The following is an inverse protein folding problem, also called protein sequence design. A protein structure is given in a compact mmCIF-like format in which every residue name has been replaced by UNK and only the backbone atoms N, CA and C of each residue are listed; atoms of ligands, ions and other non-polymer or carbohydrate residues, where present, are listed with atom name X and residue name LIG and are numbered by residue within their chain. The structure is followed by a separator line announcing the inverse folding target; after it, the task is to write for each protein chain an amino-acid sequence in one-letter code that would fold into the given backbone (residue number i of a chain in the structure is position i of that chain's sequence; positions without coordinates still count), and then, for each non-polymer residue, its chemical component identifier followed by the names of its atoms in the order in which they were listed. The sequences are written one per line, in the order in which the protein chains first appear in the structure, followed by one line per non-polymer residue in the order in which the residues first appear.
data_IF_667444399369
#
_entry.id   IF_667444399369
#
_cell.length_a   1.000
_cell.length_b   1.000
_cell.length_c   1.000
_cell.angle_alpha   90.00
_cell.angle_beta   90.00
_cell.angle_gamma   90.00
#
_symmetry.space_group_name_H-M   'P 1'
#
loop_
_entity.id
_entity.type
_entity.pdbx_description
1 polymer ?
#
# COMPACT_ATOMS: atom_id res chain seq x y z
N UNK A 1 66.25 -27.09 -84.31
CA UNK A 1 66.91 -27.22 -83.11
C UNK A 1 65.97 -27.12 -82.03
N UNK A 2 65.58 -28.46 -81.32
CA UNK A 2 65.02 -28.08 -79.94
C UNK A 2 64.05 -27.70 -79.59
N UNK A 3 62.68 -28.82 -79.72
CA UNK A 3 61.33 -28.58 -78.61
C UNK A 3 61.82 -28.20 -77.33
N UNK A 4 60.93 -27.32 -76.77
CA UNK A 4 60.34 -27.30 -75.63
C UNK A 4 58.49 -26.45 -75.39
N UNK A 5 57.92 -27.44 -74.60
CA UNK A 5 56.45 -27.44 -73.94
C UNK A 5 56.37 -26.21 -73.42
N UNK A 6 55.50 -25.44 -73.27
CA UNK A 6 55.30 -24.77 -72.41
C UNK A 6 53.45 -24.76 -72.09
N UNK A 7 53.07 -25.03 -70.95
CA UNK A 7 51.93 -25.36 -70.17
C UNK A 7 50.85 -24.30 -70.64
N UNK A 8 49.61 -24.57 -71.06
CA UNK A 8 48.29 -23.34 -70.67
C UNK A 8 48.03 -23.64 -69.25
N UNK A 9 48.24 -22.22 -68.94
CA UNK A 9 47.48 -22.33 -67.47
C UNK A 9 46.17 -21.42 -67.74
N UNK A 10 45.05 -22.52 -67.69
CA UNK A 10 43.58 -21.57 -67.40
C UNK A 10 43.59 -20.47 -66.25
N UNK A 11 43.08 -19.29 -66.56
CA UNK A 11 42.70 -18.85 -65.65
C UNK A 11 41.22 -18.80 -65.91
N UNK A 12 40.17 -18.74 -64.68
CA UNK A 12 38.70 -18.55 -64.50
C UNK A 12 38.78 -17.06 -64.05
N UNK A 13 37.88 -16.13 -64.62
CA UNK A 13 37.27 -14.70 -63.90
C UNK A 13 36.50 -15.14 -62.79
N UNK A 14 36.86 -14.57 -61.82
CA UNK A 14 35.88 -14.76 -60.58
C UNK A 14 35.28 -13.61 -60.62
N UNK A 15 33.75 -13.74 -60.85
CA UNK A 15 32.90 -12.99 -60.88
C UNK A 15 32.89 -12.46 -59.31
N UNK A 16 33.04 -11.32 -58.70
CA UNK A 16 32.67 -10.48 -57.26
C UNK A 16 31.29 -10.81 -57.26
N UNK A 17 30.24 -11.38 -56.31
CA UNK A 17 29.17 -11.11 -56.30
C UNK A 17 29.45 -10.62 -54.62
N UNK A 18 28.98 -9.22 -55.23
CA UNK A 18 29.01 -8.26 -53.75
C UNK A 18 27.34 -8.97 -53.29
N UNK A 19 27.49 -9.31 -52.31
CA UNK A 19 25.79 -9.75 -51.50
C UNK A 19 25.58 -8.46 -50.55
N UNK A 20 25.13 -7.27 -50.68
CA UNK A 20 24.70 -6.35 -50.20
C UNK A 20 23.89 -7.21 -48.87
N UNK A 21 24.41 -7.29 -47.85
CA UNK A 21 23.73 -7.62 -46.86
C UNK A 21 23.08 -6.62 -46.03
N UNK A 22 21.73 -6.34 -46.40
CA UNK A 22 20.45 -5.80 -45.68
C UNK A 22 20.64 -5.61 -44.38
N UNK A 23 21.20 -4.77 -43.50
CA UNK A 23 21.02 -4.84 -41.96
C UNK A 23 19.26 -4.61 -41.69
N UNK A 24 18.22 -5.04 -42.02
CA UNK A 24 16.96 -5.46 -41.58
C UNK A 24 16.94 -4.84 -39.63
N UNK A 25 16.79 -3.64 -39.77
CA UNK A 25 16.25 -3.16 -38.55
C UNK A 25 15.44 -3.98 -37.83
N UNK A 26 15.14 -5.19 -37.00
CA UNK A 26 14.15 -6.03 -35.99
C UNK A 26 14.03 -4.80 -35.20
N UNK A 27 12.77 -3.91 -35.83
CA UNK A 27 12.33 -3.29 -34.86
C UNK A 27 10.90 -4.26 -33.65
N UNK A 28 12.03 -4.55 -32.99
CA UNK A 28 11.05 -4.97 -31.45
C UNK A 28 10.01 -4.44 -31.04
N UNK A 29 8.98 -4.27 -31.81
CA UNK A 29 7.58 -3.41 -31.11
C UNK A 29 7.29 -3.99 -29.48
N UNK A 30 7.88 -3.27 -28.67
CA UNK A 30 7.77 -3.24 -27.44
C UNK A 30 5.78 -2.88 -27.42
N UNK A 31 5.56 -4.22 -27.08
CA UNK A 31 3.83 -4.20 -26.87
C UNK A 31 3.95 -3.32 -25.58
N UNK A 32 3.24 -2.18 -25.83
CA UNK A 32 2.47 -2.11 -24.33
C UNK A 32 2.17 -3.08 -23.62
N UNK A 33 3.30 -3.44 -22.20
CA UNK A 33 2.70 -3.96 -21.04
C UNK A 33 1.60 -3.81 -20.74
N UNK A 34 0.18 -4.59 -20.49
CA UNK A 34 -0.95 -4.18 -19.74
C UNK A 34 -0.57 -3.76 -18.50
N UNK A 35 -1.43 -2.19 -18.40
CA UNK A 35 -1.11 -1.91 -16.96
C UNK A 35 -1.46 -2.68 -15.91
N UNK A 36 -0.79 -2.84 -14.83
CA UNK A 36 -1.65 -3.47 -13.75
C UNK A 36 -2.34 -2.56 -13.17
N UNK A 37 -3.58 -3.01 -12.96
CA UNK A 37 -5.25 -2.39 -12.85
C UNK A 37 -5.23 -2.61 -10.94
N UNK A 38 -5.74 -1.35 -10.65
CA UNK A 38 -5.55 -1.08 -9.09
C UNK A 38 -7.09 -0.41 -9.07
N UNK A 39 -7.78 -1.42 -7.89
CA UNK A 39 -9.41 -0.61 -8.04
C UNK A 39 -8.83 -0.45 -6.15
N UNK A 40 -8.88 1.12 -5.96
CA UNK A 40 -8.82 2.01 -4.72
C UNK A 40 -10.09 2.59 -4.44
N UNK A 41 -10.48 1.77 -2.89
CA UNK A 41 -11.80 2.16 -2.84
C UNK A 41 -11.48 3.30 -1.38
N UNK A 42 -12.34 4.04 -1.25
CA UNK A 42 -12.33 4.88 -0.11
C UNK A 42 -13.98 4.92 0.19
N UNK A 43 -13.37 5.40 1.79
CA UNK A 43 -14.32 5.10 2.58
C UNK A 43 -15.35 6.60 2.52
N UNK A 44 -16.80 6.49 3.26
CA UNK A 44 -17.48 7.24 3.16
C UNK A 44 -16.82 8.29 4.24
N UNK A 45 -17.44 9.88 3.75
CA UNK A 45 -16.64 10.50 4.64
C UNK A 45 -17.16 10.60 6.17
N UNK A 46 -16.22 10.96 7.59
CA UNK A 46 -16.86 9.68 8.61
C UNK A 46 -15.95 11.37 9.75
N UNK A 47 -14.94 11.19 10.39
CA UNK A 47 -14.14 12.14 11.59
C UNK A 47 -14.05 13.56 10.96
N UNK A 48 -13.64 14.38 11.71
CA UNK A 48 -13.19 16.00 11.69
C UNK A 48 -12.58 16.10 10.22
N UNK A 49 -12.47 17.64 9.94
CA UNK A 49 -12.04 17.80 8.65
C UNK A 49 -10.63 17.85 8.94
N UNK A 50 -9.58 17.08 8.31
CA UNK A 50 -8.13 16.61 8.38
C UNK A 50 -8.44 15.33 9.12
N UNK A 51 -8.89 14.75 9.46
CA UNK A 51 -9.11 13.27 9.84
C UNK A 51 -9.50 12.17 9.00
N UNK A 52 -9.82 11.34 8.75
CA UNK A 52 -10.16 10.34 7.74
C UNK A 52 -10.71 10.98 6.42
N UNK A 53 -9.94 11.70 5.98
CA UNK A 53 -10.17 12.43 4.26
C UNK A 53 -9.94 11.22 3.47
N UNK A 54 -10.57 10.59 3.12
CA UNK A 54 -10.62 8.99 2.30
C UNK A 54 -10.70 9.51 1.33
N UNK A 55 -11.14 10.44 0.50
CA UNK A 55 -11.40 10.70 -0.84
C UNK A 55 -9.98 11.43 -1.43
N UNK A 56 -9.67 12.23 -0.55
CA UNK A 56 -8.45 13.37 -0.72
C UNK A 56 -7.30 12.39 -0.33
N UNK A 57 -7.29 11.60 0.29
CA UNK A 57 -6.19 10.38 0.47
C UNK A 57 -6.08 9.69 -0.52
N UNK A 58 -6.85 9.14 -1.33
CA UNK A 58 -6.53 8.15 -2.06
C UNK A 58 -6.75 8.64 -3.60
N UNK A 59 -7.05 9.83 -3.64
CA UNK A 59 -6.69 11.07 -4.90
C UNK A 59 -5.51 11.30 -5.02
N UNK A 60 -4.48 11.73 -3.85
CA UNK A 60 -3.31 11.96 -3.34
C UNK A 60 -1.83 10.70 -4.49
N UNK A 61 -3.21 9.41 -3.61
CA UNK A 61 -2.04 8.00 -3.64
C UNK A 61 -2.28 7.81 -5.39
N UNK A 62 -3.82 7.86 -5.83
CA UNK A 62 -3.81 7.92 -7.50
C UNK A 62 -3.04 8.53 -8.02
N UNK A 63 -2.78 9.51 -7.96
CA UNK A 63 -2.03 10.92 -8.77
C UNK A 63 -0.82 10.54 -9.15
N UNK A 64 -0.04 9.88 -7.55
CA UNK A 64 1.50 9.15 -7.42
C UNK A 64 1.25 7.95 -8.56
N UNK A 65 0.78 7.07 -8.41
CA UNK A 65 0.92 6.19 -9.37
C UNK A 65 0.44 6.45 -10.77
N UNK A 66 -0.39 7.14 -10.74
CA UNK A 66 -1.05 7.47 -12.79
C UNK A 66 -0.53 8.26 -13.66
N UNK A 67 0.43 9.14 -12.78
CA UNK A 67 1.09 10.31 -13.06
C UNK A 67 2.63 10.48 -12.82
N UNK A 68 2.97 9.92 -12.06
CA UNK A 68 4.24 10.29 -11.45
C UNK A 68 5.66 9.27 -11.38
N UNK A 69 4.49 8.06 -11.30
CA UNK A 69 5.31 6.75 -10.54
C UNK A 69 6.61 6.25 -12.00
N UNK A 70 5.84 6.71 -13.14
CA UNK A 70 6.58 5.77 -14.16
C UNK A 70 6.64 4.33 -14.44
N UNK A 71 5.53 3.66 -13.29
CA UNK A 71 5.33 2.23 -13.15
C UNK A 71 3.62 1.79 -14.15
N UNK A 72 3.98 0.68 -14.71
CA UNK A 72 2.68 0.07 -15.54
C UNK A 72 1.69 -0.41 -14.72
N UNK A 73 1.96 0.65 -14.12
CA UNK A 73 0.27 0.65 -13.20
C UNK A 73 -0.88 1.61 -13.31
N UNK A 74 -2.43 1.37 -13.34
CA UNK A 74 -3.16 2.31 -13.13
C UNK A 74 -4.37 2.18 -11.95
N UNK A 75 -4.11 2.84 -11.45
CA UNK A 75 -5.26 3.22 -10.64
C UNK A 75 -6.68 3.57 -10.80
N UNK A 76 -7.99 3.44 -10.75
CA UNK A 76 -9.03 3.11 -10.63
C UNK A 76 -9.92 3.52 -9.22
N UNK A 77 -10.52 4.59 -9.25
CA UNK A 77 -10.56 5.02 -7.73
C UNK A 77 -11.98 5.26 -7.64
N UNK A 78 -12.89 4.75 -6.37
CA UNK A 78 -14.17 4.61 -5.92
C UNK A 78 -14.15 5.17 -4.61
N UNK A 79 -15.36 6.29 -4.86
CA UNK A 79 -15.39 6.47 -3.52
C UNK A 79 -17.12 6.24 -2.76
N UNK A 80 -16.64 6.53 -1.70
CA UNK A 80 -17.61 6.65 -1.02
C UNK A 80 -18.84 5.24 -0.51
N UNK A 81 -17.02 3.90 -0.53
CA UNK A 81 -17.76 2.76 -0.21
C UNK A 81 -17.31 1.78 -1.25
N UNK A 82 -18.16 0.62 -1.22
CA UNK A 82 -18.10 -0.49 -2.09
C UNK A 82 -18.74 0.03 -3.18
N UNK A 83 -17.78 -0.51 -4.32
CA UNK A 83 -18.92 0.50 -5.62
C UNK A 83 -20.02 -0.52 -6.22
N UNK A 84 -21.03 0.46 -6.96
CA UNK A 84 -22.18 0.18 -7.52
C UNK A 84 -21.94 -1.00 -8.68
N UNK A 85 -20.86 -1.47 -9.16
CA UNK A 85 -20.89 -2.16 -9.97
C UNK A 85 -19.73 -2.93 -9.67
N UNK A 86 -20.23 -4.22 -9.85
CA UNK A 86 -18.62 -5.61 -9.30
C UNK A 86 -17.38 -5.65 -10.94
N UNK A 87 -18.15 -5.22 -11.56
CA UNK A 87 -17.24 -5.34 -12.90
C UNK A 87 -16.05 -4.91 -12.93
N UNK A 88 -16.25 -3.09 -12.27
CA UNK A 88 -15.22 -2.56 -12.01
C UNK A 88 -13.92 -3.42 -11.28
N UNK A 89 -13.72 -4.88 -10.84
CA UNK A 89 -12.97 -5.91 -10.55
C UNK A 89 -12.57 -6.68 -11.68
N UNK A 90 -12.98 -6.61 -12.55
CA UNK A 90 -12.77 -7.31 -13.77
C UNK A 90 -11.52 -7.26 -14.73
N UNK A 91 -9.89 -8.25 -14.57
CA UNK A 91 -9.03 -8.24 -14.44
C UNK A 91 -8.06 -6.81 -13.68
N UNK A 92 -8.90 -6.45 -12.35
CA UNK A 92 -7.75 -5.94 -11.50
C UNK A 92 -6.75 -6.85 -10.85
N UNK A 93 -5.48 -6.50 -10.39
CA UNK A 93 -4.53 -7.19 -9.72
C UNK A 93 -4.39 -7.00 -8.08
N UNK A 94 -5.43 -5.81 -8.31
CA UNK A 94 -5.34 -6.06 -6.39
C UNK A 94 -6.12 -4.71 -6.49
N UNK A 95 -7.32 -4.68 -5.14
CA UNK A 95 -8.20 -4.40 -4.63
C UNK A 95 -7.60 -3.57 -3.34
N UNK A 96 -7.39 -2.20 -2.71
CA UNK A 96 -6.76 -1.40 -1.80
C UNK A 96 -8.33 -0.59 -1.43
N UNK A 97 -8.38 -0.71 0.02
CA UNK A 97 -9.48 -0.12 0.98
C UNK A 97 -8.98 1.01 2.03
N UNK A 98 -9.10 2.12 1.28
CA UNK A 98 -8.77 3.10 2.24
C UNK A 98 -10.42 3.72 3.01
N UNK A 99 -10.65 3.51 4.40
CA UNK A 99 -11.62 3.39 4.99
C UNK A 99 -12.50 3.41 6.13
N UNK A 100 -12.94 3.70 6.96
CA UNK A 100 -13.52 3.49 8.12
C UNK A 100 -13.80 1.92 8.07
N UNK A 101 -13.79 0.90 9.47
CA UNK A 101 -14.41 -0.71 9.71
C UNK A 101 -15.38 -0.83 10.31
N UNK A 102 -15.42 -1.73 11.19
CA UNK A 102 -16.37 -2.38 12.02
C UNK A 102 -17.45 -2.06 11.10
N UNK A 103 -18.54 -1.59 11.77
CA UNK A 103 -20.10 -1.88 11.31
C UNK A 103 -20.27 -0.54 10.12
N UNK A 104 -19.04 -0.14 9.57
CA UNK A 104 -18.68 0.97 8.87
C UNK A 104 -17.63 0.34 7.69
N UNK A 105 -17.64 -1.02 7.32
CA UNK A 105 -17.14 -1.25 6.52
C UNK A 105 -17.21 -1.72 5.34
N UNK A 106 -17.02 -0.90 4.17
CA UNK A 106 -17.29 -1.44 3.00
C UNK A 106 -17.19 -2.81 2.38
N UNK A 107 -16.62 -3.40 3.44
CA UNK A 107 -16.89 -5.24 2.93
C UNK A 107 -18.02 -6.00 3.45
N UNK A 108 -18.71 -4.95 4.28
CA UNK A 108 -19.64 -5.54 4.87
C UNK A 108 -20.96 -6.45 3.59
N UNK A 109 -21.66 -7.42 3.75
CA UNK A 109 -22.27 -7.67 2.69
C UNK A 109 -21.53 -8.11 1.41
N UNK A 110 -20.33 -7.64 1.31
CA UNK A 110 -19.52 -8.39 0.01
C UNK A 110 -18.07 -9.23 0.20
N UNK A 111 -18.35 -9.97 1.34
CA UNK A 111 -17.30 -10.69 1.79
C UNK A 111 -16.98 -11.84 0.91
N UNK A 112 -17.80 -12.56 0.42
CA UNK A 112 -17.92 -13.45 -0.96
C UNK A 112 -17.06 -13.16 -1.85
N UNK A 113 -17.49 -11.82 -2.21
CA UNK A 113 -16.67 -11.22 -3.73
C UNK A 113 -14.97 -11.06 -2.79
N UNK A 114 -14.90 -10.26 -2.49
CA UNK A 114 -13.53 -10.12 -2.13
C UNK A 114 -13.01 -11.79 -1.27
N UNK A 115 -13.70 -12.82 -0.85
CA UNK A 115 -13.18 -14.24 -1.30
C UNK A 115 -12.69 -14.46 -2.50
N UNK A 116 -13.82 -14.49 -3.71
CA UNK A 116 -13.46 -14.66 -4.57
C UNK A 116 -12.54 -13.71 -5.60
N UNK A 117 -12.40 -12.87 -5.43
CA UNK A 117 -11.35 -12.07 -5.90
C UNK A 117 -9.70 -12.37 -5.30
N UNK A 118 -9.78 -12.73 -3.62
CA UNK A 118 -8.44 -13.07 -2.94
C UNK A 118 -8.12 -14.87 -3.73
N UNK A 119 -9.24 -15.23 -4.11
CA UNK A 119 -8.59 -16.89 -4.70
C UNK A 119 -8.53 -16.51 -5.86
N UNK A 120 -9.00 -15.78 -6.52
CA UNK A 120 -7.83 -15.28 -8.10
C UNK A 120 -6.91 -15.30 -7.67
N UNK A 121 -6.45 -14.37 -6.97
CA UNK A 121 -4.88 -14.06 -6.94
C UNK A 121 -4.76 -12.80 -6.93
N UNK A 122 -5.83 -11.96 -6.68
CA UNK A 122 -5.91 -10.33 -7.26
C UNK A 122 -5.56 -10.33 -5.53
N UNK A 123 -4.57 -8.92 -5.41
CA UNK A 123 -3.72 -8.72 -3.78
C UNK A 123 -5.09 -8.03 -3.23
N UNK A 124 -4.75 -8.28 -2.02
CA UNK A 124 -5.77 -7.44 -1.20
C UNK A 124 -4.99 -6.22 -0.45
N UNK A 125 -5.31 -4.91 0.31
CA UNK A 125 -4.97 -4.54 0.87
C UNK A 125 -5.69 -3.25 1.60
N UNK A 126 -5.99 -3.25 3.02
CA UNK A 126 -6.81 -2.83 4.31
C UNK A 126 -5.71 -1.43 5.15
N UNK A 127 -6.19 -0.29 4.61
CA UNK A 127 -5.59 0.70 5.67
C UNK A 127 -6.57 1.23 6.82
N UNK A 128 -5.79 1.88 7.62
CA UNK A 128 -6.57 2.33 8.74
C UNK A 128 -7.26 1.83 9.09
N UNK A 129 -8.26 2.36 9.51
CA UNK A 129 -9.68 1.45 10.38
C UNK A 129 -10.41 0.53 9.42
N UNK A 130 -10.01 0.12 8.14
CA UNK A 130 -10.28 -0.94 7.10
C UNK A 130 -9.68 -1.79 7.85
N UNK A 131 -8.40 -2.02 8.74
CA UNK A 131 -8.14 -3.27 9.68
C UNK A 131 -8.97 -3.56 10.48
N UNK A 132 -10.21 -3.35 11.03
CA UNK A 132 -10.91 -3.07 12.20
C UNK A 132 -12.13 -4.28 11.81
N UNK A 133 -12.38 -5.51 12.26
CA UNK A 133 -13.46 -6.25 11.93
C UNK A 133 -13.97 -6.03 13.67
N UNK A 134 -14.76 -6.83 13.98
CA UNK A 134 -15.70 -7.27 15.51
C UNK A 134 -14.38 -8.91 15.01
N UNK A 135 -15.35 -9.64 16.34
CA UNK A 135 -14.30 -10.92 16.93
C UNK A 135 -15.56 -11.64 16.03
N UNK A 136 -14.88 -12.97 15.20
CA UNK A 136 -16.16 -13.75 14.28
C UNK A 136 -15.47 -14.49 13.52
N UNK A 137 -16.31 -14.77 12.25
CA UNK A 137 -15.85 -15.15 10.87
C UNK A 137 -15.11 -13.95 10.28
N UNK A 138 -15.54 -12.66 10.27
CA UNK A 138 -15.00 -11.91 9.30
C UNK A 138 -13.38 -11.68 9.43
N UNK A 139 -13.24 -11.70 10.61
CA UNK A 139 -11.77 -11.81 11.36
C UNK A 139 -11.08 -13.13 10.65
N UNK A 140 -11.83 -14.14 10.36
CA UNK A 140 -10.99 -14.94 9.93
C UNK A 140 -11.07 -14.94 8.27
N UNK A 141 -12.03 -14.18 7.72
CA UNK A 141 -11.65 -13.67 6.88
C UNK A 141 -10.35 -12.97 6.47
N UNK A 142 -10.36 -12.03 7.11
CA UNK A 142 -9.23 -10.69 6.91
C UNK A 142 -7.30 -12.00 7.29
N UNK A 143 -7.82 -12.60 8.43
CA UNK A 143 -6.19 -13.49 8.69
C UNK A 143 -5.88 -14.27 7.20
N UNK A 144 -6.82 -14.70 6.38
CA UNK A 144 -6.92 -15.33 5.30
C UNK A 144 -6.25 -14.56 4.27
N UNK A 145 -7.04 -13.11 4.12
CA UNK A 145 -6.25 -12.15 2.62
C UNK A 145 -5.54 -11.02 3.07
N UNK A 146 -5.41 -10.86 4.44
CA UNK A 146 -4.32 -9.96 5.01
C UNK A 146 -3.38 -10.34 6.06
N UNK A 147 -3.49 -11.31 6.00
CA UNK A 147 -2.92 -12.49 7.67
C UNK A 147 -2.95 -11.96 8.89
N UNK A 148 -3.96 -10.91 9.19
CA UNK A 148 -4.12 -10.16 10.26
C UNK A 148 -5.26 -8.93 10.27
N UNK A 149 -5.87 -8.78 11.80
CA UNK A 149 -6.64 -7.64 11.42
C UNK A 149 -7.01 -6.96 13.09
N UNK A 150 -7.44 -6.03 13.11
CA UNK A 150 -7.55 -5.55 14.15
C UNK A 150 -8.60 -6.28 14.89
N UNK A 151 -8.99 -6.27 15.92
CA UNK A 151 -10.32 -7.25 16.59
C UNK A 151 -10.34 -6.21 17.70
N UNK A 152 -11.96 -5.58 17.30
CA UNK A 152 -12.30 -4.87 18.54
C UNK A 152 -12.70 -5.46 19.88
N UNK A 153 -12.27 -5.10 20.78
CA UNK A 153 -11.81 -5.18 22.22
C UNK A 153 -10.78 -6.07 22.70
N UNK A 154 -9.74 -6.54 21.82
CA UNK A 154 -8.73 -6.78 22.15
C UNK A 154 -7.25 -5.80 21.23
N UNK A 155 -7.46 -5.47 20.29
CA UNK A 155 -6.57 -4.64 19.56
C UNK A 155 -6.90 -2.96 20.14
N UNK A 156 -5.77 -2.31 20.19
CA UNK A 156 -5.73 -0.88 20.50
C UNK A 156 -5.35 0.48 19.73
N UNK A 157 -5.99 1.71 19.81
CA UNK A 157 -5.77 2.61 18.75
C UNK A 157 -5.21 4.10 19.67
N UNK A 158 -4.48 4.21 20.16
CA UNK A 158 -3.44 5.26 20.24
C UNK A 158 -2.98 6.15 19.74
N UNK A 159 -2.50 7.53 19.66
CA UNK A 159 -2.28 8.12 19.04
C UNK A 159 -0.95 8.67 19.16
N UNK A 160 0.55 8.20 18.90
CA UNK A 160 1.53 7.76 19.13
C UNK A 160 2.66 8.49 17.77
N UNK A 161 3.46 8.93 18.36
CA UNK A 161 4.90 9.59 17.58
C UNK A 161 5.87 7.96 17.20
N UNK A 162 5.61 7.24 16.00
CA UNK A 162 6.57 6.16 15.75
C UNK A 162 7.37 6.49 15.24
N UNK A 163 8.81 6.19 15.17
CA UNK A 163 9.85 6.37 14.19
C UNK A 163 10.89 4.80 14.14
N UNK A 164 10.60 4.31 12.84
CA UNK A 164 11.56 3.23 12.63
C UNK A 164 11.68 3.19 11.29
N UNK A 165 12.90 2.24 10.63
CA UNK A 165 13.13 1.57 9.09
C UNK A 165 11.97 0.42 9.14
N UNK A 166 11.53 0.57 8.20
CA UNK A 166 11.04 -0.71 7.55
C UNK A 166 11.67 -1.97 7.66
N UNK A 167 10.93 -3.15 7.53
CA UNK A 167 11.86 -4.64 7.40
C UNK A 167 12.91 -4.19 6.66
N UNK A 168 14.46 -4.88 6.63
CA UNK A 168 15.32 -4.82 5.80
C UNK A 168 14.93 -6.08 4.90
N UNK A 169 15.20 -5.78 3.40
CA UNK A 169 15.36 -6.35 2.29
C UNK A 169 13.85 -7.09 1.77
N UNK A 170 12.28 -6.27 2.52
CA UNK A 170 11.56 -6.21 2.04
C UNK A 170 10.98 -5.49 0.58
N UNK A 171 10.77 -5.37 -0.04
CA UNK A 171 10.49 -4.78 -1.55
C UNK A 171 9.30 -3.30 -0.91
N UNK A 172 8.48 -4.05 0.19
CA UNK A 172 7.42 -2.54 0.32
C UNK A 172 8.60 -1.41 1.18
N UNK A 173 9.82 -1.94 1.58
CA UNK A 173 10.80 -0.82 2.51
C UNK A 173 11.12 -0.23 1.42
N UNK A 174 11.37 -0.58 0.58
CA UNK A 174 12.29 0.08 -0.99
C UNK A 174 12.48 1.42 -0.63
N UNK A 175 13.41 2.01 -0.54
CA UNK A 175 13.92 3.96 -0.64
C UNK A 175 13.52 4.63 0.67
N UNK A 176 13.09 3.44 1.62
CA UNK A 176 12.14 4.25 3.30
C UNK A 176 13.21 4.15 4.17
N UNK A 177 13.90 4.91 4.37
CA UNK A 177 15.30 5.15 5.46
C UNK A 177 14.40 4.96 6.65
N UNK A 178 13.93 5.78 7.03
CA UNK A 178 13.12 5.86 8.29
C UNK A 178 12.03 6.78 7.97
N UNK A 179 10.59 5.97 8.21
CA UNK A 179 9.68 6.82 8.38
C UNK A 179 9.49 7.13 10.20
N UNK A 180 8.53 8.43 10.34
CA UNK A 180 8.30 9.05 11.62
C UNK A 180 7.42 9.82 11.54
N UNK A 181 6.12 9.56 12.35
CA UNK A 181 4.92 10.03 11.88
C UNK A 181 4.09 9.95 13.42
N UNK A 182 3.41 10.85 13.53
CA UNK A 182 2.59 11.08 15.00
C UNK A 182 1.48 10.77 13.66
N UNK A 183 0.85 9.31 14.23
CA UNK A 183 -0.59 8.84 13.71
C UNK A 183 -1.65 7.99 14.93
N UNK A 184 -2.38 7.79 14.75
CA UNK A 184 -3.70 7.04 15.10
C UNK A 184 -3.30 5.39 15.15
N UNK A 185 -1.71 4.60 15.53
CA UNK A 185 -1.08 4.11 15.09
C UNK A 185 -1.43 2.64 16.04
N UNK A 186 -2.31 1.67 15.47
CA UNK A 186 -2.95 0.64 16.08
C UNK A 186 -2.18 -0.43 16.60
N UNK A 187 -2.51 -1.23 17.68
CA UNK A 187 -1.31 -2.22 17.95
C UNK A 187 -2.11 -3.39 18.43
N UNK A 188 -1.20 -4.31 19.12
CA UNK A 188 -1.54 -5.56 19.43
C UNK A 188 -2.73 -6.42 18.25
N UNK A 189 -2.07 -6.26 17.03
CA UNK A 189 -3.09 -7.19 16.14
C UNK A 189 -3.29 -8.54 16.41
N UNK A 190 -4.25 -9.15 16.12
CA UNK A 190 -4.71 -10.52 15.73
C UNK A 190 -4.36 -11.38 14.44
N UNK A 191 -3.16 -11.66 14.42
CA UNK A 191 -2.13 -12.62 13.51
C UNK A 191 -3.38 -14.03 13.53
N UNK A 192 -3.02 -14.24 12.32
CA UNK A 192 -3.21 -16.07 11.97
C UNK A 192 -2.64 -16.41 12.97
N UNK A 193 -2.67 -18.28 12.91
CA UNK A 193 -1.96 -18.75 14.10
C UNK A 193 -1.87 -20.16 13.25
N UNK A 194 -0.60 -20.53 12.71
CA UNK A 194 0.66 -19.82 13.04
C UNK A 194 0.29 -18.76 11.83
N UNK A 195 1.26 -17.92 13.16
CA UNK A 195 1.93 -16.09 12.15
C UNK A 195 2.37 -16.60 10.61
N UNK A 196 1.06 -16.06 9.40
CA UNK A 196 1.22 -16.52 7.88
C UNK A 196 2.15 -14.87 7.53
N UNK A 197 1.86 -13.60 7.97
CA UNK A 197 2.14 -12.45 7.68
C UNK A 197 3.66 -12.12 8.00
N UNK A 198 4.35 -11.46 7.24
CA UNK A 198 5.51 -10.74 7.94
C UNK A 198 5.94 -9.32 8.26
N UNK A 199 6.27 -8.81 9.38
CA UNK A 199 6.15 -7.51 10.23
C UNK A 199 6.80 -6.27 8.98
N UNK A 200 6.66 -5.51 8.53
CA UNK A 200 7.12 -4.58 7.33
C UNK A 200 7.53 -3.22 8.00
N UNK A 201 6.60 -2.63 8.64
CA UNK A 201 6.70 -1.33 10.02
C UNK A 201 6.00 -1.99 11.02
N UNK A 202 6.98 -1.12 11.77
CA UNK A 202 6.73 -1.13 13.35
C UNK A 202 7.72 -0.70 14.20
N UNK A 203 6.93 0.00 15.75
CA UNK A 203 7.82 0.56 16.69
C UNK A 203 7.24 0.34 17.90
N UNK A 204 7.79 0.06 18.82
CA UNK A 204 7.35 0.51 20.69
C UNK A 204 7.12 1.31 20.87
N UNK A 205 5.26 0.88 21.12
CA UNK A 205 4.48 2.53 21.88
C UNK A 205 4.93 2.29 23.15
N UNK A 206 5.11 3.29 24.37
CA UNK A 206 5.69 4.29 25.16
C UNK A 206 4.56 4.81 25.89
N UNK A 207 4.22 4.72 27.45
CA UNK A 207 3.56 5.76 28.05
C UNK A 207 3.97 7.18 27.28
N UNK A 208 5.25 7.51 27.66
CA UNK A 208 5.78 8.65 26.89
C UNK A 208 5.69 8.89 25.62
N UNK A 209 5.85 7.96 24.46
CA UNK A 209 5.04 8.52 23.44
C UNK A 209 3.48 8.65 22.83
N UNK A 210 2.96 8.12 24.14
CA UNK A 210 1.07 8.06 23.39
C UNK A 210 0.93 9.47 24.04
N UNK A 211 0.51 10.36 22.94
CA UNK A 211 -0.56 11.61 22.76
C UNK A 211 -2.09 11.27 23.24
N UNK A 212 -2.64 10.71 22.57
CA UNK A 212 -4.16 10.29 22.97
C UNK A 212 -4.64 8.97 23.32
N UNK A 213 -5.46 8.61 24.11
CA UNK A 213 -5.76 6.70 23.69
C UNK A 213 -7.31 7.35 23.41
N UNK A 214 -7.65 6.54 22.77
CA UNK A 214 -9.06 5.97 22.11
C UNK A 214 -9.64 5.09 22.80
N UNK A 215 -9.28 4.02 22.25
CA UNK A 215 -9.51 2.10 22.78
C UNK A 215 -8.42 1.52 23.05
N UNK A 216 -8.54 1.08 24.61
CA UNK A 216 -7.23 0.80 25.42
C UNK A 216 -8.07 -0.57 26.47
N UNK A 217 -7.19 -1.37 26.08
CA UNK A 217 -7.66 -3.12 26.64
C UNK A 217 -6.60 -3.31 27.29
N UNK A 218 -6.92 -4.78 28.18
CA UNK A 218 -5.54 -5.04 29.35
C UNK A 218 -4.54 -5.87 28.20
N UNK A 219 -4.78 -6.25 27.20
CA UNK A 219 -4.01 -6.76 26.28
C UNK A 219 -3.24 -5.58 25.85
N UNK A 220 -3.58 -4.72 24.96
CA UNK A 220 -2.59 -3.24 24.46
C UNK A 220 -1.67 -2.98 25.70
N UNK A 221 -2.43 -2.84 26.58
CA UNK A 221 -1.65 -2.34 28.51
C UNK A 221 -0.37 -3.49 28.63
N UNK A 222 -0.83 -4.72 28.39
CA UNK A 222 0.47 -5.75 28.48
C UNK A 222 1.28 -5.78 27.19
N UNK A 223 1.06 -4.91 26.22
CA UNK A 223 1.54 -4.73 25.07
C UNK A 223 2.77 -3.80 24.63
N UNK A 224 2.63 -2.29 25.80
CA UNK A 224 3.36 -1.69 26.30
C UNK A 224 5.14 -1.84 26.16
N UNK A 225 5.58 -1.33 25.52
CA UNK A 225 7.01 -1.18 25.20
C UNK A 225 7.77 -2.30 24.92
N UNK A 226 7.01 -3.24 24.33
CA UNK A 226 7.19 -4.57 23.00
C UNK A 226 7.25 -3.37 21.80
N UNK A 227 8.39 -4.04 20.95
CA UNK A 227 7.85 -3.61 19.04
C UNK A 227 6.14 -4.48 18.93
N UNK A 228 5.67 -3.38 18.14
CA UNK A 228 4.52 -3.75 17.34
C UNK A 228 4.54 -3.74 16.12
N UNK A 229 3.64 -4.31 15.77
CA UNK A 229 3.30 -4.06 13.62
C UNK A 229 2.53 -3.55 13.31
N UNK A 230 2.87 -2.83 12.83
CA UNK A 230 1.48 -1.64 11.85
C UNK A 230 1.65 -1.46 10.51
N UNK A 231 2.52 -2.21 9.91
CA UNK A 231 2.62 -2.95 8.78
C UNK A 231 2.78 -4.06 8.54
N UNK A 232 1.79 -4.85 8.02
CA UNK A 232 2.20 -6.64 7.73
C UNK A 232 2.23 -6.65 6.42
N UNK A 233 2.96 -7.99 5.94
CA UNK A 233 2.81 -8.13 4.71
C UNK A 233 2.17 -9.66 4.35
N UNK A 234 1.36 -10.75 3.43
CA UNK A 234 1.06 -12.04 3.21
C UNK A 234 1.36 -11.87 2.05
N UNK A 235 2.14 -13.17 1.46
CA UNK A 235 1.99 -13.92 0.56
C UNK A 235 1.54 -15.21 0.30
N UNK A 236 -0.12 -15.34 -0.19
CA UNK A 236 -0.91 -16.27 -0.07
C UNK A 236 -0.63 -17.33 -0.95
N UNK A 237 -1.37 -18.38 -0.27
CA UNK A 237 -0.75 -20.11 -1.38
C UNK A 237 -1.89 -19.78 -2.67
N UNK A 238 -2.63 -18.90 -2.84
CA UNK A 238 -3.33 -18.79 -4.37
C UNK A 238 -2.44 -17.61 -5.40
N UNK A 239 -1.58 -17.37 -4.71
CA UNK A 239 -0.01 -16.53 -5.26
C UNK A 239 -0.84 -14.83 -5.36
N UNK A 240 -2.17 -14.63 -4.46
CA UNK A 240 -2.02 -13.35 -4.45
C UNK A 240 -1.51 -12.92 -3.17
N UNK A 241 -1.23 -11.54 -2.82
CA UNK A 241 -0.82 -10.85 -2.05
C UNK A 241 -1.67 -10.29 -0.88
N UNK A 242 -1.54 -9.64 0.32
CA UNK A 242 -2.03 -9.35 1.28
C UNK A 242 -1.46 -8.16 2.19
N UNK A 243 -2.01 -7.33 2.62
CA UNK A 243 -1.45 -6.15 3.30
C UNK A 243 -2.70 -5.64 4.40
N UNK A 244 -1.62 -5.74 5.06
CA UNK A 244 -2.34 -4.25 6.65
C UNK A 244 -1.73 -3.41 7.02
N UNK A 245 -2.22 -2.20 6.94
CA UNK A 245 -1.81 -0.98 7.70
C UNK A 245 -2.35 -0.32 8.49
N UNK A 246 -2.12 0.18 9.43
CA UNK A 246 -2.62 0.79 10.78
C UNK A 246 -2.96 2.25 10.41
N UNK A 247 -1.64 2.98 9.61
CA UNK A 247 -2.04 4.33 9.56
C UNK A 247 -2.49 5.02 8.96
N UNK A 248 -2.54 6.28 8.59
CA UNK A 248 -3.50 7.00 7.92
C UNK A 248 -5.02 7.42 8.21
N UNK A 249 -4.92 7.87 10.15
CA UNK A 249 -5.70 8.53 10.53
C UNK A 249 -5.65 10.34 9.95
N UNK A 250 -4.55 11.14 10.14
CA UNK A 250 -4.23 12.35 9.83
C UNK A 250 -3.59 12.89 8.16
N UNK A 251 -5.17 13.43 7.43
CA UNK A 251 -4.71 13.26 6.30
C UNK A 251 -3.22 14.35 5.64
N UNK A 252 -2.93 15.12 6.76
CA UNK A 252 -1.10 15.83 6.43
C UNK A 252 -0.05 14.86 6.43
N UNK A 253 -0.59 13.59 7.03
CA UNK A 253 0.67 12.45 6.52
C UNK A 253 0.85 12.15 5.66
N UNK A 254 -0.05 12.30 4.55
CA UNK A 254 -0.24 11.97 2.94
C UNK A 254 1.38 12.98 2.38
N UNK A 255 1.24 14.04 3.27
CA UNK A 255 2.91 14.78 2.58
C UNK A 255 4.03 14.74 3.48
N UNK A 256 4.34 13.37 4.14
CA UNK A 256 5.38 13.07 4.69
C UNK A 256 5.85 12.15 3.65
N UNK A 257 7.26 12.61 2.74
CA UNK A 257 7.59 11.63 1.82
C UNK A 257 7.25 10.33 2.00
N UNK A 258 7.95 9.72 3.26
CA UNK A 258 8.24 8.03 3.84
C UNK A 258 7.19 7.48 3.87
N UNK A 259 6.09 7.88 4.45
CA UNK A 259 4.91 7.48 5.21
C UNK A 259 4.39 7.37 3.16
N UNK A 260 3.70 8.28 2.52
CA UNK A 260 3.22 7.93 1.15
C UNK A 260 4.26 7.16 0.35
N UNK A 261 5.63 6.92 0.35
CA UNK A 261 6.70 5.87 -0.32
C UNK A 261 5.81 4.47 0.36
N UNK A 262 6.22 4.23 1.46
CA UNK A 262 5.53 3.41 1.77
C UNK A 262 4.62 2.59 1.53
N UNK A 263 3.17 3.00 1.88
CA UNK A 263 2.47 2.98 1.12
C UNK A 263 2.00 2.79 -0.26
N UNK A 264 2.96 3.47 -1.17
CA UNK A 264 3.02 3.37 -2.49
C UNK A 264 3.29 2.07 -3.21
N UNK A 265 4.35 1.62 -2.38
CA UNK A 265 5.30 0.45 -2.67
C UNK A 265 4.83 -0.72 -2.48
N UNK A 266 4.11 -0.60 -0.97
CA UNK A 266 2.46 -1.63 -0.64
C UNK A 266 1.53 -1.63 -1.58
N UNK A 267 1.21 -0.96 -2.42
CA UNK A 267 -0.04 -0.73 -3.36
C UNK A 267 0.78 -1.82 -4.55
N UNK A 268 2.48 -0.98 -5.23
CA UNK A 268 2.54 -2.18 -6.26
C UNK A 268 3.07 -3.15 -6.02
N UNK A 269 3.49 -3.68 -4.71
CA UNK A 269 3.81 -4.83 -4.38
C UNK A 269 2.36 -5.75 -4.15
N UNK A 270 1.36 -5.42 -3.26
CA UNK A 270 0.06 -6.42 -3.57
C UNK A 270 -0.82 -6.68 -5.00
N UNK A 271 -0.28 -5.73 -6.04
CA UNK A 271 -0.67 -5.67 -7.68
C UNK A 271 0.46 -6.25 -8.10
N UNK A 272 1.61 -7.28 -7.20
CA UNK A 272 2.17 -8.28 -8.28
C UNK A 272 3.55 -7.50 -8.68
N UNK A 273 3.07 -6.41 -9.05
CA UNK A 273 4.67 -5.61 -9.83
C UNK A 273 5.81 -5.72 -8.78
N UNK A 274 6.83 -5.46 -9.32
CA UNK A 274 8.41 -5.17 -8.85
C UNK A 274 8.22 -3.27 -7.96
N UNK A 275 8.82 -3.40 -6.65
CA UNK A 275 9.07 -1.87 -6.28
C UNK A 275 10.24 -1.70 -6.62
N UNK A 276 10.64 -0.74 -7.14
CA UNK A 276 11.68 0.12 -7.59
C UNK A 276 12.77 0.11 -6.21
N UNK A 277 14.04 0.03 -6.52
CA UNK A 277 14.61 -0.17 -5.35
C UNK A 277 14.94 1.16 -4.86
N UNK A 278 14.71 1.89 -5.10
CA UNK A 278 14.73 3.61 -4.47
C UNK A 278 13.27 3.81 -3.91
N UNK A 279 12.02 3.03 -4.25
CA UNK A 279 10.67 3.15 -3.97
C UNK A 279 10.41 3.87 -5.08
N UNK A 280 8.99 3.34 -4.83
CA UNK A 280 7.96 4.60 -5.87
C UNK A 280 7.83 5.41 -5.91
N UNK A 281 8.42 6.45 -6.94
CA UNK A 281 8.61 7.85 -7.37
C UNK A 281 6.79 8.42 -7.12
N UNK A 282 7.11 9.59 -6.23
CA UNK A 282 6.12 10.79 -6.14
C UNK A 282 6.56 12.14 -5.85
N UNK A 283 5.83 13.06 -6.55
CA UNK A 283 6.62 14.35 -6.07
C UNK A 283 6.37 14.49 -4.93
N UNK A 284 6.77 15.33 -3.81
CA UNK A 284 6.05 16.22 -2.45
C UNK A 284 4.75 16.92 -2.71
N UNK A 285 3.95 16.10 -2.14
CA UNK A 285 2.72 16.97 -1.78
C UNK A 285 2.76 18.42 -0.77
N UNK A 286 1.95 19.13 -1.88
CA UNK A 286 1.76 20.41 -1.53
C UNK A 286 0.67 20.79 -0.90
N UNK A 287 1.49 21.98 0.19
CA UNK A 287 0.13 22.20 0.80
C UNK A 287 -1.67 22.34 0.48
N UNK A 288 -1.41 23.25 -0.94
CA UNK A 288 -3.25 23.07 -1.92
C UNK A 288 -3.40 21.56 -2.05
N UNK A 289 -2.47 20.84 -2.35
CA UNK A 289 -2.74 19.63 -2.80
C UNK A 289 -2.98 18.76 -1.81
N UNK A 290 -3.11 18.84 -0.11
CA UNK A 290 -3.51 18.19 0.81
C UNK A 290 -5.11 19.12 1.26
N UNK A 291 -5.61 20.24 0.67
CA UNK A 291 -6.82 20.52 0.40
C UNK A 291 -7.37 20.95 -1.04
N UNK A 292 -7.11 19.86 -1.81
CA UNK A 292 -7.64 19.44 -3.17
C UNK A 292 -8.77 18.68 -2.32
N UNK A 293 -9.76 18.09 -2.77
CA UNK A 293 -10.78 16.71 -2.84
C UNK A 293 -10.80 16.54 -1.01
N UNK A 294 -10.94 17.35 -0.30
CA UNK A 294 -11.38 17.33 1.19
C UNK A 294 -12.46 16.63 1.31
N UNK A 295 -12.91 16.03 2.07
CA UNK A 295 -14.25 15.13 2.40
C UNK A 295 -15.45 16.60 3.29
N UNK A 296 -16.43 16.24 2.44
CA UNK A 296 -17.38 17.68 2.52
C UNK A 296 -17.91 17.63 4.06
N UNK A 297 -17.17 17.71 5.26
CA UNK A 297 -17.31 18.01 6.75
C UNK A 297 -18.26 19.16 7.06
N UNK A 298 -19.58 18.88 8.03
CA UNK A 298 -20.19 20.06 8.76
C UNK A 298 -18.96 21.50 9.05
N UNK A 299 -17.56 21.16 9.42
CA UNK A 299 -16.69 22.23 9.66
C UNK A 299 -15.79 21.54 8.54
N UNK A 300 -15.30 22.39 7.62
CA UNK A 300 -13.86 22.36 7.04
C UNK A 300 -12.94 22.91 7.29
N UNK A 301 -11.55 22.23 7.91
CA UNK A 301 -10.35 23.40 8.39
C UNK A 301 -9.55 23.14 7.30
N UNK A 302 -8.93 23.98 7.08
CA UNK A 302 -7.56 24.05 5.80
C UNK A 302 -6.18 22.93 6.49
N UNK A 303 -5.83 21.96 5.84
CA UNK A 303 -4.99 21.41 6.01
C UNK A 303 -3.64 21.61 6.13
N UNK A 304 -2.72 21.87 6.73
CA UNK A 304 -1.02 22.40 6.92
C UNK A 304 -0.15 21.25 6.34
N UNK A 305 0.91 21.37 5.95
CA UNK A 305 1.96 20.51 5.85
C UNK A 305 2.13 19.81 7.59
N UNK A 306 2.50 18.85 7.67
CA UNK A 306 2.98 18.47 8.87
C UNK A 306 4.30 19.04 9.27
N UNK A 307 4.27 19.28 10.91
CA UNK A 307 5.35 20.06 11.28
C UNK A 307 6.02 19.18 12.63
N UNK A 308 7.48 19.79 13.12
CA UNK A 308 7.81 19.15 14.02
C UNK A 308 6.59 19.21 15.61
N UNK A 309 5.99 19.98 15.49
CA UNK A 309 4.90 20.61 16.58
C UNK A 309 3.42 19.19 16.35
N UNK A 310 3.42 18.50 15.69
CA UNK A 310 2.54 17.13 15.37
C UNK A 310 4.05 16.05 16.20
N UNK A 311 5.16 15.97 15.70
CA UNK A 311 5.83 14.98 16.37
C UNK A 311 6.61 14.74 17.69
N UNK A 312 5.99 16.16 18.75
CA UNK A 312 6.62 16.59 19.64
C UNK A 312 5.54 16.89 20.79
N UNK A 313 4.02 16.08 20.49
CA UNK A 313 2.78 16.58 21.04
C UNK A 313 3.36 15.86 22.65
N UNK A 314 2.74 16.44 23.99
CA UNK A 314 2.73 15.65 25.09
C UNK A 314 2.38 14.63 25.39
N UNK A 315 2.51 13.60 26.47
CA UNK A 315 2.24 12.20 26.44
C UNK A 315 1.05 12.47 26.79
N UNK A 316 -0.21 12.37 27.09
CA UNK A 316 -1.16 12.11 27.29
C UNK A 316 -1.58 10.97 29.17
N UNK A 317 -2.34 11.40 29.71
CA UNK A 317 -2.24 11.17 31.46
C UNK A 317 -2.93 9.32 30.68
N UNK A 318 -2.19 8.32 31.45
CA UNK A 318 -3.09 6.84 31.12
C UNK A 318 -4.26 7.31 31.66
N UNK A 319 -5.18 6.14 31.17
CA UNK A 319 -6.59 6.19 31.32
C UNK A 319 -6.87 4.74 31.28
N UNK A 320 -7.93 4.34 32.08
CA UNK A 320 -8.43 3.10 32.65
C UNK A 320 -8.73 2.20 31.47
N UNK A 321 -8.93 1.27 31.20
CA UNK A 321 -9.91 0.56 30.08
C UNK A 321 -10.95 1.36 29.83
N UNK A 322 -10.55 1.11 28.22
CA UNK A 322 -11.85 1.90 27.48
C UNK A 322 -12.59 1.59 26.32
N UNK A 323 -13.90 0.81 25.88
CA UNK A 323 -14.40 0.36 24.84
C UNK A 323 -15.50 1.31 25.12
N UNK A 324 -16.00 1.72 23.30
CA UNK A 324 -17.13 1.94 23.10
C UNK A 324 -18.40 1.00 23.48
N UNK A 325 -18.69 1.77 24.22
CA UNK A 325 -20.55 0.61 24.40
C UNK A 325 -20.15 -0.49 25.90
N UNK A 326 -19.03 -0.27 26.69
CA UNK A 326 -18.58 -0.84 27.65
C UNK A 326 -18.54 0.12 28.69
N UNK A 327 -19.56 0.69 29.51
CA UNK A 327 -19.61 1.09 31.18
C UNK A 327 -19.35 0.20 32.06
#
# INVERSE_FOLDING_TARGET
MKNARSLQKFVPLFLAASVALGAGALVLAQGSSAKARIVLIAGKKSHPSGQHEFNAGVELLARALNEQSGLPARVEVVHNGWPKDDAIFDGAKAVVIYSDGNASHPVNGHEAKMSELAAAGVGIMFMHYAVEVPPGEQGELFKKWIGGHYESGFSVNPHWTASAAPKPGHPIGNGVPNLRANDEWYYNIRFAEPKTAVDIYGDAPTREKINRYIHWSPAGEKALGARQTMMWAVERPDGGRGVGFTGGHWHRNWAIDDFRRLVLNAMVWVAGLDVPEGGVKSEPVTEAQLNENLDPKDKMEHVALPGEADLTQPSAEPVEYRWPGKK
#
